data_IF_563745712684
#
_entry.id   IF_563745712684
#
_cell.length_a   1.000
_cell.length_b   1.000
_cell.length_c   1.000
_cell.angle_alpha   90.00
_cell.angle_beta   90.00
_cell.angle_gamma   90.00
#
_symmetry.space_group_name_H-M   'P 1'
#
loop_
_entity.id
_entity.type
_entity.pdbx_description
1 polymer ?
#
# COMPACT_ATOMS: atom_id res chain seq x y z
N UNK A 1 6.25 -13.14 -25.78
CA UNK A 1 5.61 -13.71 -24.93
C UNK A 1 6.35 -13.06 -23.64
N UNK A 2 7.35 -12.41 -23.53
CA UNK A 2 8.59 -12.32 -22.39
C UNK A 2 8.44 -10.99 -21.49
N UNK A 3 7.11 -10.04 -21.38
CA UNK A 3 7.38 -9.09 -20.45
C UNK A 3 6.53 -9.83 -19.53
N UNK A 4 5.82 -10.93 -19.28
CA UNK A 4 5.49 -11.40 -18.11
C UNK A 4 5.77 -12.03 -17.71
N UNK A 5 7.06 -12.71 -17.73
CA UNK A 5 7.99 -13.02 -17.06
C UNK A 5 8.71 -12.61 -15.80
N UNK A 6 9.25 -11.53 -16.18
CA UNK A 6 9.58 -10.35 -15.97
C UNK A 6 8.95 -9.67 -14.57
N UNK A 7 7.87 -10.11 -14.23
CA UNK A 7 6.60 -9.93 -13.29
C UNK A 7 6.94 -11.13 -12.12
N UNK A 8 7.60 -10.98 -10.91
CA UNK A 8 7.71 -11.53 -10.24
C UNK A 8 6.34 -11.21 -9.11
N UNK A 9 5.54 -10.44 -9.01
CA UNK A 9 4.35 -10.30 -8.20
C UNK A 9 3.24 -9.32 -8.84
N UNK A 10 1.62 -9.23 -8.49
CA UNK A 10 1.05 -8.15 -8.86
C UNK A 10 0.11 -7.96 -7.44
N UNK A 11 0.97 -6.63 -7.28
CA UNK A 11 -0.01 -5.43 -5.90
C UNK A 11 -1.94 -5.22 -6.29
N UNK A 12 -2.66 -5.01 -5.81
CA UNK A 12 -3.59 -4.50 -5.52
C UNK A 12 -4.35 -3.65 -4.25
N UNK A 13 -4.95 -2.55 -4.46
CA UNK A 13 -5.14 -1.67 -3.28
C UNK A 13 -6.35 -2.24 -2.85
N UNK A 14 -6.78 -2.87 -1.76
CA UNK A 14 -8.33 -3.51 -1.23
C UNK A 14 -8.77 -2.42 -0.05
N UNK A 15 -8.43 -1.23 0.48
CA UNK A 15 -8.58 -0.62 1.06
C UNK A 15 -8.12 0.63 1.64
N UNK A 16 -8.68 1.94 2.14
CA UNK A 16 -9.90 2.21 1.74
C UNK A 16 -9.94 2.66 0.57
N UNK A 17 -11.30 2.85 0.15
CA UNK A 17 -11.87 3.46 -1.22
C UNK A 17 -13.14 2.81 -1.60
N UNK A 18 -13.70 3.43 -2.39
CA UNK A 18 -14.84 3.20 -2.88
C UNK A 18 -15.55 1.78 -3.22
N UNK A 19 -16.11 0.95 -2.58
CA UNK A 19 -16.45 -0.50 -3.10
C UNK A 19 -16.05 -1.05 -4.37
N UNK A 20 -17.38 -0.09 -5.15
CA UNK A 20 -17.09 -0.03 -6.64
C UNK A 20 -15.76 -0.73 -7.29
N UNK A 21 -14.97 0.52 -7.39
CA UNK A 21 -13.97 0.80 -7.85
C UNK A 21 -12.34 -0.41 -7.39
N UNK A 22 -12.89 -0.46 -6.14
CA UNK A 22 -11.94 -1.79 -5.43
C UNK A 22 -12.45 -3.15 -5.71
N UNK A 23 -13.41 -3.38 -5.99
CA UNK A 23 -13.90 -4.92 -6.97
C UNK A 23 -13.41 -5.49 -8.17
N UNK A 24 -14.11 -3.86 -9.01
CA UNK A 24 -12.55 -3.96 -10.51
C UNK A 24 -11.29 -4.21 -10.44
N UNK A 25 -10.50 -3.66 -9.12
CA UNK A 25 -8.87 -3.71 -9.27
C UNK A 25 -9.03 -5.16 -8.91
N UNK A 26 -9.52 -5.64 -7.31
CA UNK A 26 -9.07 -6.85 -7.38
C UNK A 26 -9.22 -7.49 -7.76
N UNK A 27 -10.76 -8.28 -8.83
CA UNK A 27 -11.19 -9.18 -9.38
C UNK A 27 -10.09 -9.25 -10.63
N UNK A 28 -9.71 -7.89 -11.41
CA UNK A 28 -8.24 -7.70 -12.24
C UNK A 28 -7.00 -8.60 -11.49
N UNK A 29 -6.45 -8.31 -11.01
CA UNK A 29 -5.23 -8.38 -10.64
C UNK A 29 -5.66 -10.33 -10.03
N UNK A 30 -6.68 -10.01 -9.39
CA UNK A 30 -6.58 -12.20 -8.91
C UNK A 30 -6.92 -12.72 -10.52
N UNK A 31 -7.50 -12.28 -11.58
CA UNK A 31 -7.61 -12.47 -12.81
C UNK A 31 -6.04 -13.04 -13.25
N UNK A 32 -5.73 -11.97 -13.78
CA UNK A 32 -3.96 -11.70 -14.17
C UNK A 32 -3.30 -12.65 -13.21
N UNK A 33 -2.46 -12.94 -11.85
CA UNK A 33 -2.45 -13.48 -10.94
C UNK A 33 -2.90 -14.95 -11.28
N UNK A 34 -3.86 -15.62 -11.16
CA UNK A 34 -4.33 -16.82 -11.70
C UNK A 34 -3.73 -17.34 -12.98
N UNK A 35 -4.06 -16.04 -14.30
CA UNK A 35 -3.42 -17.03 -15.67
C UNK A 35 -2.47 -16.98 -15.44
N UNK A 36 -1.83 -15.58 -15.43
CA UNK A 36 0.09 -15.62 -15.56
C UNK A 36 1.45 -16.67 -14.33
N UNK A 37 0.05 -16.87 -13.67
CA UNK A 37 0.36 -17.76 -12.26
C UNK A 37 1.49 -16.81 -11.46
N UNK A 38 0.92 -15.37 -10.87
CA UNK A 38 1.95 -14.66 -10.04
C UNK A 38 0.84 -14.29 -8.88
N UNK A 39 1.82 -14.64 -7.93
CA UNK A 39 0.99 -14.06 -6.34
C UNK A 39 0.71 -12.57 -6.17
N UNK A 40 -0.52 -12.39 -6.07
CA UNK A 40 -0.92 -11.32 -5.65
C UNK A 40 -1.47 -11.38 -4.42
N UNK A 41 -0.86 -9.31 -4.27
CA UNK A 41 -0.39 -8.75 -3.05
C UNK A 41 -1.32 -7.61 -2.60
N UNK A 42 -2.37 -7.73 -1.62
CA UNK A 42 -3.01 -6.92 -1.45
C UNK A 42 -2.49 -5.72 -0.97
N UNK A 43 -2.72 -4.50 -1.08
CA UNK A 43 -2.35 -3.43 -0.10
C UNK A 43 -3.17 -2.47 0.21
N UNK A 44 -2.80 -1.58 1.17
CA UNK A 44 -3.89 -0.87 2.14
C UNK A 44 -3.10 0.73 1.24
N UNK A 45 -4.53 1.68 0.44
CA UNK A 45 -4.20 2.80 -0.01
C UNK A 45 -3.28 3.69 0.79
N UNK A 46 -3.36 3.97 2.06
CA UNK A 46 -3.06 4.67 3.13
C UNK A 46 -1.37 4.23 3.29
N UNK A 47 -1.28 3.13 3.99
CA UNK A 47 -0.12 2.55 4.07
C UNK A 47 0.42 3.02 2.78
N UNK A 48 0.74 3.03 1.07
CA UNK A 48 0.84 3.41 0.10
C UNK A 48 1.64 4.65 0.44
N UNK A 49 0.87 5.54 0.18
CA UNK A 49 0.76 6.93 0.57
C UNK A 49 2.17 6.88 1.95
N UNK A 50 1.97 6.26 2.76
CA UNK A 50 2.93 6.42 4.04
C UNK A 50 4.36 6.18 3.56
N UNK A 51 4.44 5.15 3.03
CA UNK A 51 5.14 4.30 2.23
C UNK A 51 6.23 5.39 0.81
N UNK A 52 5.29 5.71 -0.16
CA UNK A 52 5.67 6.21 -0.91
C UNK A 52 7.10 7.59 -0.64
N UNK A 53 7.45 7.50 0.92
CA UNK A 53 8.20 8.68 1.24
C UNK A 53 9.77 7.64 1.15
N UNK A 54 9.16 6.82 1.29
CA UNK A 54 10.75 5.50 1.45
C UNK A 54 11.55 5.13 -0.17
N UNK A 55 10.28 5.57 -1.20
CA UNK A 55 11.53 5.15 -2.54
C UNK A 55 12.10 6.31 -3.01
N UNK A 56 12.33 7.45 -2.86
CA UNK A 56 13.20 8.10 -3.24
C UNK A 56 14.19 8.53 -2.28
N UNK A 57 14.49 7.23 -0.91
CA UNK A 57 15.27 7.77 -0.14
C UNK A 57 15.93 6.75 0.66
N UNK A 58 17.38 6.44 0.75
CA UNK A 58 17.84 5.50 1.59
C UNK A 58 17.18 5.12 2.98
N UNK A 59 16.60 3.60 2.91
CA UNK A 59 15.90 3.42 4.08
C UNK A 59 16.95 3.88 5.61
N UNK A 60 18.15 4.01 5.45
CA UNK A 60 19.57 4.39 6.52
C UNK A 60 18.79 6.04 7.10
N UNK A 61 18.26 6.03 5.92
CA UNK A 61 17.83 8.48 6.67
C UNK A 61 16.95 8.62 6.72
N UNK A 62 16.09 7.33 7.03
CA UNK A 62 14.52 7.34 7.89
C UNK A 62 14.44 7.23 9.19
N UNK A 63 14.55 8.14 9.81
CA UNK A 63 14.34 8.15 11.63
C UNK A 63 12.77 8.00 12.19
N UNK A 64 13.03 6.76 12.45
CA UNK A 64 11.62 6.41 13.68
C UNK A 64 11.54 6.85 15.01
N UNK A 65 10.69 7.56 15.64
CA UNK A 65 9.35 7.73 15.17
C UNK A 65 9.50 8.76 14.33
N UNK A 66 8.83 8.59 13.46
CA UNK A 66 7.93 9.48 12.56
C UNK A 66 6.60 10.13 12.34
N UNK A 67 6.29 11.12 12.34
CA UNK A 67 4.92 11.67 11.97
C UNK A 67 4.79 12.19 10.29
N UNK A 68 3.55 11.55 9.94
CA UNK A 68 3.36 11.71 8.20
C UNK A 68 1.86 12.70 8.28
N UNK A 69 1.86 13.52 7.37
CA UNK A 69 0.70 14.06 7.45
C UNK A 69 -0.07 13.55 5.81
N UNK A 70 -1.01 13.00 5.98
CA UNK A 70 -2.15 12.90 4.69
C UNK A 70 -2.53 14.28 4.25
N UNK A 71 -2.16 14.90 2.67
CA UNK A 71 -3.08 15.89 2.06
C UNK A 71 -3.67 15.32 1.04
N UNK A 72 -5.13 15.38 1.53
CA UNK A 72 -5.72 14.93 -0.20
C UNK A 72 -6.77 15.48 0.60
N UNK A 73 -7.57 15.29 -1.20
CA UNK A 73 -8.95 15.30 -1.21
C UNK A 73 -9.80 14.59 -0.26
N UNK A 74 -9.60 13.27 -0.22
CA UNK A 74 -10.03 11.81 0.86
C UNK A 74 -9.80 11.89 2.15
N UNK A 75 -8.17 12.01 2.40
CA UNK A 75 -7.95 11.79 3.50
C UNK A 75 -6.60 12.91 3.93
N UNK A 76 -7.17 13.53 5.74
CA UNK A 76 -6.85 14.53 5.96
C UNK A 76 -5.75 14.45 7.35
N UNK A 77 -5.36 13.56 7.74
CA UNK A 77 -4.77 12.64 8.84
C UNK A 77 -3.50 12.90 9.30
N UNK A 78 -3.16 12.60 10.49
CA UNK A 78 -1.85 12.68 10.89
C UNK A 78 -1.53 11.24 11.56
N UNK A 79 -0.74 10.66 11.01
CA UNK A 79 -0.24 9.52 11.40
C UNK A 79 1.24 9.50 12.38
N UNK A 80 1.80 8.47 13.12
CA UNK A 80 2.77 8.23 13.86
C UNK A 80 3.40 6.63 13.26
N UNK A 81 4.05 7.13 12.63
CA UNK A 81 4.51 5.87 11.73
C UNK A 81 6.17 5.26 13.08
N UNK A 82 5.62 4.57 13.44
CA UNK A 82 7.15 3.50 14.53
C UNK A 82 7.38 2.69 13.73
N UNK A 83 9.08 2.28 14.19
CA UNK A 83 9.51 1.07 13.32
C UNK A 83 8.76 -0.05 12.91
N UNK A 84 7.90 -1.06 13.87
CA UNK A 84 7.00 -1.81 13.67
C UNK A 84 5.63 -1.52 13.39
N UNK A 85 4.99 -0.07 13.36
CA UNK A 85 3.13 0.09 13.23
C UNK A 85 3.28 1.14 12.65
N UNK A 86 1.97 1.30 12.49
CA UNK A 86 1.47 2.80 12.16
C UNK A 86 0.20 3.34 12.72
N UNK A 87 0.44 4.20 13.65
CA UNK A 87 -0.53 4.99 14.65
C UNK A 87 -1.20 6.17 14.37
N UNK A 88 -2.49 5.97 13.83
CA UNK A 88 -3.78 6.89 13.77
C UNK A 88 -4.26 7.87 14.41
N UNK A 89 -3.98 8.17 15.52
CA UNK A 89 -4.33 8.53 16.86
C UNK A 89 -5.54 8.47 17.27
N UNK A 90 -6.25 7.56 16.48
CA UNK A 90 -7.61 7.03 16.63
C UNK A 90 -7.79 5.23 16.17
N UNK A 91 -6.91 4.80 15.64
CA UNK A 91 -6.31 3.36 15.81
C UNK A 91 -5.15 3.24 15.02
N UNK A 92 -4.39 2.24 15.93
CA UNK A 92 -3.13 1.46 15.56
C UNK A 92 -3.52 0.58 14.69
N UNK A 93 -2.60 0.72 13.24
CA UNK A 93 -2.25 -0.31 12.01
C UNK A 93 -0.91 -1.12 12.27
N UNK A 94 -1.29 -1.95 13.16
CA UNK A 94 -0.54 -3.06 13.08
C UNK A 94 0.12 -3.64 11.67
N UNK A 95 1.02 -3.77 11.37
CA UNK A 95 1.39 -5.02 10.04
C UNK A 95 1.60 -5.67 10.38
N UNK A 96 0.70 -7.25 10.21
CA UNK A 96 0.88 -8.78 10.41
C UNK A 96 2.18 -9.15 9.56
#
# INVERSE_FOLDING_TARGET
MDSMDQIDFISVTTHPGLPGSLVVGKTVAHMLGEWFHKPVVEVNHIQGHIFSLFLERNISDIQFPLVVLTASGGHNDLYLVEHNTIDSGSKSLRPE
#
